data_IF_578939363158
#
_entry.id   IF_578939363158
#
_cell.length_a   1.000
_cell.length_b   1.000
_cell.length_c   1.000
_cell.angle_alpha   90.00
_cell.angle_beta   90.00
_cell.angle_gamma   90.00
#
_symmetry.space_group_name_H-M   'P 1'
#
loop_
_entity.id
_entity.type
_entity.pdbx_description
1 polymer ?
#
# COMPACT_ATOMS: atom_id res chain seq x y z
N UNK A 1 28.27 -33.31 -33.57
CA UNK A 1 27.23 -34.13 -32.78
C UNK A 1 28.39 -35.74 -32.87
N UNK A 2 29.30 -36.65 -33.61
CA UNK A 2 29.83 -36.91 -33.97
C UNK A 2 31.05 -36.99 -32.71
N UNK A 3 31.57 -35.87 -32.45
CA UNK A 3 32.19 -35.57 -31.29
C UNK A 3 31.85 -35.91 -30.09
N UNK A 4 30.74 -35.36 -29.82
CA UNK A 4 30.38 -35.43 -28.54
C UNK A 4 29.46 -36.88 -28.08
N UNK A 5 29.17 -37.33 -29.01
CA UNK A 5 28.66 -39.42 -29.05
C UNK A 5 30.15 -40.26 -28.47
N UNK A 6 31.51 -39.54 -29.27
CA UNK A 6 32.53 -40.23 -28.79
C UNK A 6 33.20 -40.03 -27.59
N UNK A 7 32.77 -38.43 -27.08
CA UNK A 7 33.76 -37.78 -25.85
C UNK A 7 32.37 -38.54 -24.28
N UNK A 8 31.17 -38.92 -25.02
CA UNK A 8 29.86 -39.46 -23.81
C UNK A 8 30.78 -40.91 -23.84
N UNK A 9 30.81 -42.05 -25.03
CA UNK A 9 31.43 -43.59 -24.86
C UNK A 9 32.47 -43.36 -24.20
N UNK A 10 33.41 -42.60 -24.01
CA UNK A 10 34.62 -43.09 -23.86
C UNK A 10 34.99 -42.35 -22.35
N UNK A 11 34.18 -41.34 -22.01
CA UNK A 11 33.87 -40.98 -20.90
C UNK A 11 33.50 -42.30 -19.97
N UNK A 12 32.54 -42.78 -19.94
CA UNK A 12 31.61 -44.17 -19.42
C UNK A 12 32.51 -45.44 -19.61
N UNK A 13 33.59 -45.78 -20.74
CA UNK A 13 33.97 -47.04 -21.05
C UNK A 13 34.76 -47.49 -20.03
N UNK A 14 35.14 -46.40 -18.84
CA UNK A 14 36.59 -47.03 -18.49
C UNK A 14 36.13 -47.02 -16.49
N UNK A 15 34.73 -46.63 -16.72
CA UNK A 15 34.42 -46.83 -15.14
C UNK A 15 33.38 -47.88 -14.44
N UNK A 16 33.51 -48.06 -13.58
CA UNK A 16 32.44 -48.83 -12.14
C UNK A 16 31.00 -48.39 -12.75
N UNK A 17 30.02 -49.38 -12.86
CA UNK A 17 28.95 -49.05 -12.85
C UNK A 17 27.90 -47.89 -11.79
N UNK A 18 28.52 -47.82 -10.82
CA UNK A 18 28.38 -47.05 -9.49
C UNK A 18 28.82 -45.42 -9.54
N UNK A 19 30.00 -45.89 -10.58
CA UNK A 19 30.74 -44.43 -10.70
C UNK A 19 30.11 -43.91 -12.33
N UNK A 20 29.67 -44.63 -12.99
CA UNK A 20 28.43 -44.33 -14.04
C UNK A 20 27.38 -43.17 -13.26
N UNK A 21 26.59 -43.78 -12.82
CA UNK A 21 25.43 -43.26 -12.11
C UNK A 21 25.88 -42.32 -11.54
N UNK A 22 26.88 -41.83 -10.90
CA UNK A 22 27.15 -40.45 -10.15
C UNK A 22 27.69 -39.53 -11.52
N UNK A 23 28.27 -39.61 -12.34
CA UNK A 23 28.32 -38.56 -13.38
C UNK A 23 27.93 -38.74 -14.38
N UNK A 24 26.49 -39.38 -14.80
CA UNK A 24 26.11 -39.49 -15.85
C UNK A 24 25.03 -38.33 -16.49
N UNK A 25 24.78 -37.75 -15.57
CA UNK A 25 23.86 -36.52 -15.45
C UNK A 25 24.56 -35.27 -15.40
N UNK A 26 25.41 -35.05 -14.88
CA UNK A 26 26.59 -34.00 -15.34
C UNK A 26 27.37 -33.80 -16.95
N UNK A 27 27.95 -35.15 -16.93
CA UNK A 27 28.22 -35.50 -18.61
C UNK A 27 27.29 -35.35 -19.19
N UNK A 28 26.49 -35.65 -19.37
CA UNK A 28 25.10 -35.20 -20.47
C UNK A 28 24.86 -33.97 -20.39
N UNK A 29 24.83 -33.44 -19.46
CA UNK A 29 24.28 -31.90 -19.12
C UNK A 29 25.29 -31.00 -19.72
N UNK A 30 26.39 -31.64 -19.23
CA UNK A 30 27.88 -30.42 -20.16
C UNK A 30 27.99 -30.73 -21.65
N UNK A 31 27.84 -31.97 -22.02
CA UNK A 31 27.68 -32.44 -23.58
C UNK A 31 26.83 -31.64 -23.99
N UNK A 32 25.66 -31.87 -23.79
CA UNK A 32 24.41 -31.01 -24.16
C UNK A 32 24.69 -29.76 -24.38
N UNK A 33 24.86 -29.36 -23.30
CA UNK A 33 25.04 -27.38 -23.41
C UNK A 33 26.35 -27.01 -24.35
N UNK A 34 27.14 -27.73 -24.36
CA UNK A 34 28.33 -27.35 -25.43
C UNK A 34 28.10 -27.15 -26.84
N UNK A 35 26.79 -28.13 -27.24
CA UNK A 35 26.55 -27.64 -28.40
C UNK A 35 26.05 -26.58 -28.82
N UNK A 36 26.61 -25.90 -30.50
CA UNK A 36 25.98 -24.58 -30.64
C UNK A 36 24.68 -25.11 -31.30
N UNK A 37 24.08 -26.10 -31.34
CA UNK A 37 22.81 -25.82 -32.38
C UNK A 37 21.67 -26.97 -31.60
N UNK A 38 21.10 -26.41 -30.54
CA UNK A 38 20.15 -27.00 -29.82
C UNK A 38 18.65 -27.01 -30.54
N UNK A 39 18.43 -27.00 -31.84
CA UNK A 39 17.08 -27.43 -32.49
C UNK A 39 16.45 -28.95 -32.71
N UNK A 40 15.52 -28.83 -31.93
CA UNK A 40 14.69 -29.65 -31.30
C UNK A 40 15.24 -31.49 -32.43
N UNK A 41 15.21 -31.17 -33.59
CA UNK A 41 15.66 -32.79 -34.69
C UNK A 41 17.06 -32.82 -34.07
N UNK A 42 17.73 -31.93 -33.63
CA UNK A 42 19.39 -32.57 -33.05
C UNK A 42 19.46 -32.85 -31.57
N UNK A 43 18.93 -32.27 -31.22
CA UNK A 43 18.28 -33.13 -29.68
C UNK A 43 17.97 -34.39 -29.69
N UNK A 44 16.97 -34.68 -30.39
CA UNK A 44 16.43 -36.21 -30.21
C UNK A 44 17.60 -36.85 -31.18
N UNK A 45 17.95 -36.79 -32.07
CA UNK A 45 19.16 -37.34 -32.51
C UNK A 45 20.61 -37.68 -31.45
N UNK A 46 20.46 -37.11 -30.62
CA UNK A 46 21.93 -36.55 -29.75
C UNK A 46 21.14 -37.83 -28.78
N UNK A 47 19.81 -37.67 -28.15
CA UNK A 47 19.30 -38.38 -27.03
C UNK A 47 19.28 -39.91 -27.17
N UNK A 48 18.95 -40.32 -28.81
CA UNK A 48 19.18 -41.20 -29.52
C UNK A 48 20.44 -42.14 -29.32
N UNK A 49 21.18 -41.44 -30.04
CA UNK A 49 22.45 -41.64 -29.71
C UNK A 49 23.49 -42.09 -27.71
N UNK A 50 22.44 -41.34 -27.53
CA UNK A 50 23.18 -41.84 -25.48
C UNK A 50 22.61 -42.51 -25.37
N UNK A 51 21.74 -42.95 -25.77
CA UNK A 51 20.90 -44.29 -25.35
C UNK A 51 21.17 -45.02 -26.22
N UNK A 52 21.83 -45.36 -27.43
CA UNK A 52 22.42 -46.21 -27.56
C UNK A 52 23.32 -46.45 -27.58
N UNK A 53 24.82 -45.49 -27.08
CA UNK A 53 25.93 -45.36 -25.83
C UNK A 53 25.69 -46.55 -24.83
N UNK A 54 24.46 -45.91 -24.03
CA UNK A 54 24.17 -46.76 -22.74
C UNK A 54 24.03 -48.71 -23.22
N UNK A 55 22.72 -48.51 -24.58
CA UNK A 55 23.07 -49.96 -24.64
C UNK A 55 23.94 -50.62 -24.94
N UNK A 56 24.91 -50.06 -25.63
CA UNK A 56 26.43 -50.81 -26.12
C UNK A 56 27.54 -51.28 -24.77
N UNK A 57 27.64 -50.07 -23.67
CA UNK A 57 27.58 -50.53 -22.59
C UNK A 57 27.20 -51.05 -21.43
N UNK A 58 26.25 -51.97 -21.76
CA UNK A 58 25.18 -52.87 -20.64
C UNK A 58 24.77 -51.93 -19.54
N UNK A 59 25.10 -50.20 -19.82
CA UNK A 59 24.11 -49.37 -18.41
C UNK A 59 23.17 -48.84 -19.22
N UNK A 60 22.04 -49.27 -19.72
CA UNK A 60 20.67 -49.40 -20.27
C UNK A 60 19.94 -49.74 -19.02
N UNK A 61 19.42 -49.08 -18.33
CA UNK A 61 18.48 -49.24 -17.05
C UNK A 61 17.76 -47.55 -16.82
N UNK A 62 16.28 -48.21 -16.25
CA UNK A 62 15.22 -47.06 -15.96
C UNK A 62 16.08 -45.77 -15.36
N UNK A 63 16.70 -46.04 -14.37
CA UNK A 63 17.13 -44.57 -13.64
C UNK A 63 18.35 -44.00 -14.79
N UNK A 64 19.31 -44.77 -15.45
CA UNK A 64 20.21 -43.97 -16.20
C UNK A 64 19.97 -43.21 -17.51
N UNK A 65 18.63 -43.78 -17.97
CA UNK A 65 17.58 -43.25 -18.98
C UNK A 65 17.24 -41.48 -18.37
N UNK A 66 16.70 -41.97 -17.06
CA UNK A 66 15.82 -40.55 -16.87
C UNK A 66 16.99 -39.95 -16.45
N UNK A 67 18.40 -40.57 -15.93
CA UNK A 67 19.36 -39.58 -15.88
C UNK A 67 20.11 -38.33 -16.77
N UNK A 68 19.89 -38.97 -17.95
CA UNK A 68 20.10 -38.46 -19.22
C UNK A 68 19.02 -37.64 -19.84
N UNK A 69 17.60 -37.86 -19.79
CA UNK A 69 16.56 -37.33 -20.31
C UNK A 69 16.61 -35.80 -19.52
N UNK A 70 16.58 -35.82 -17.97
CA UNK A 70 16.58 -35.00 -16.88
C UNK A 70 17.64 -33.64 -17.29
N UNK A 71 18.77 -33.91 -17.44
CA UNK A 71 20.02 -33.76 -17.92
C UNK A 71 20.15 -32.76 -19.33
N UNK A 72 19.32 -33.46 -20.48
CA UNK A 72 19.06 -32.67 -21.42
C UNK A 72 18.06 -31.59 -21.39
N UNK A 73 17.05 -31.83 -20.87
CA UNK A 73 15.62 -31.23 -20.56
C UNK A 73 16.70 -29.76 -20.40
N UNK A 74 17.11 -29.95 -18.68
CA UNK A 74 17.74 -29.22 -17.92
C UNK A 74 18.83 -28.19 -19.16
N UNK A 75 19.60 -28.92 -19.85
CA UNK A 75 20.41 -27.76 -20.80
C UNK A 75 19.99 -26.95 -21.79
N UNK A 76 18.89 -28.01 -22.46
CA UNK A 76 18.26 -27.11 -23.72
C UNK A 76 17.29 -25.97 -22.58
N UNK A 77 17.04 -25.96 -21.69
CA UNK A 77 16.02 -24.87 -21.34
C UNK A 77 17.57 -24.00 -20.49
N UNK A 78 17.87 -23.94 -20.07
CA UNK A 78 19.12 -23.45 -19.16
C UNK A 78 18.86 -21.76 -19.63
N UNK A 79 19.72 -21.43 -21.12
CA UNK A 79 19.38 -20.21 -21.92
C UNK A 79 18.45 -19.57 -21.55
N UNK A 80 17.06 -19.84 -21.89
CA UNK A 80 16.00 -19.37 -21.66
C UNK A 80 15.30 -19.09 -20.19
N UNK A 81 16.08 -19.87 -19.51
CA UNK A 81 15.78 -19.08 -17.32
C UNK A 81 17.05 -18.62 -17.23
N UNK A 82 17.69 -18.56 -17.70
CA UNK A 82 19.09 -17.26 -17.64
C UNK A 82 18.56 -16.07 -18.07
N UNK A 83 17.87 -15.95 -19.03
CA UNK A 83 17.50 -14.94 -20.29
C UNK A 83 16.00 -14.61 -19.20
N UNK A 84 15.09 -15.28 -18.72
CA UNK A 84 14.10 -14.75 -17.77
C UNK A 84 14.55 -13.88 -16.96
N UNK A 85 15.87 -14.95 -15.84
CA UNK A 85 16.47 -14.25 -14.92
C UNK A 85 16.91 -12.66 -15.12
N UNK A 86 17.25 -12.45 -16.21
CA UNK A 86 17.84 -11.42 -16.73
C UNK A 86 16.53 -10.42 -16.58
N UNK A 87 15.38 -10.63 -16.78
CA UNK A 87 14.06 -10.37 -17.46
C UNK A 87 13.75 -9.66 -16.56
N UNK A 88 13.49 -10.56 -15.45
CA UNK A 88 13.45 -10.28 -13.96
C UNK A 88 14.33 -9.09 -13.08
N UNK A 89 15.32 -9.09 -13.54
CA UNK A 89 16.86 -8.03 -12.66
C UNK A 89 16.34 -7.04 -13.63
N UNK A 90 15.96 -7.12 -14.83
CA UNK A 90 16.01 -5.30 -15.51
C UNK A 90 14.66 -4.73 -14.62
N UNK A 91 13.51 -5.91 -14.68
CA UNK A 91 12.45 -5.10 -14.12
C UNK A 91 12.34 -4.82 -12.84
N UNK A 92 13.17 -5.53 -11.85
CA UNK A 92 13.47 -4.75 -10.51
C UNK A 92 14.32 -3.61 -10.64
N UNK A 93 15.29 -3.26 -11.56
CA UNK A 93 16.02 -2.43 -12.17
C UNK A 93 15.26 -1.07 -12.62
N UNK A 94 14.79 -1.22 -13.42
CA UNK A 94 13.56 0.12 -13.88
C UNK A 94 12.52 0.55 -12.77
N UNK A 95 12.28 -0.64 -11.93
CA UNK A 95 11.41 -0.35 -10.54
C UNK A 95 11.75 0.75 -9.48
N UNK A 96 13.34 0.52 -10.00
CA UNK A 96 14.34 1.38 -8.58
C UNK A 96 14.47 2.46 -9.30
N UNK A 97 14.67 2.66 -10.51
CA UNK A 97 14.68 4.19 -11.46
C UNK A 97 13.61 4.82 -11.43
N UNK A 98 11.71 4.28 -11.29
CA UNK A 98 10.99 4.76 -11.78
C UNK A 98 10.56 5.33 -10.48
N UNK A 99 11.02 4.41 -8.88
CA UNK A 99 11.31 5.16 -7.49
C UNK A 99 12.01 6.56 -7.32
N UNK A 100 13.55 6.51 -7.66
CA UNK A 100 14.21 7.40 -7.76
C UNK A 100 14.07 8.77 -8.50
N UNK A 101 13.05 8.44 -9.47
CA UNK A 101 12.33 9.63 -10.53
C UNK A 101 11.16 10.42 -9.66
N UNK A 102 10.03 9.36 -9.20
CA UNK A 102 9.49 9.90 -7.91
C UNK A 102 9.56 11.14 -7.09
N UNK A 103 10.81 10.31 -6.18
CA UNK A 103 11.55 10.94 -5.36
C UNK A 103 12.15 12.65 -6.17
N UNK A 104 13.29 12.36 -7.30
CA UNK A 104 13.27 13.35 -7.87
C UNK A 104 12.55 14.56 -8.12
N UNK A 105 11.25 14.23 -8.04
CA UNK A 105 9.80 14.98 -9.55
C UNK A 105 9.59 15.82 -8.02
N UNK A 106 9.46 14.72 -6.84
CA UNK A 106 8.52 15.72 -5.74
C UNK A 106 9.95 16.70 -5.08
N UNK A 107 11.37 16.23 -5.03
CA UNK A 107 11.96 17.14 -4.58
C UNK A 107 12.37 18.40 -5.88
N UNK A 108 12.29 18.34 -6.64
CA UNK A 108 11.87 19.39 -8.04
C UNK A 108 10.29 19.98 -7.77
N UNK A 109 9.82 20.16 -7.39
CA UNK A 109 8.00 20.21 -7.30
C UNK A 109 8.51 21.38 -5.91
N UNK A 110 8.88 20.88 -4.89
CA UNK A 110 9.58 21.53 -3.93
C UNK A 110 10.46 22.62 -4.01
N UNK A 111 11.31 22.34 -4.46
CA UNK A 111 12.31 23.28 -5.03
C UNK A 111 11.95 24.68 -5.73
N UNK A 112 10.95 24.13 -6.67
CA UNK A 112 10.59 25.69 -7.47
C UNK A 112 9.24 26.00 -6.77
N UNK A 113 8.29 25.48 -5.74
CA UNK A 113 7.71 26.37 -4.82
C UNK A 113 8.62 26.93 -3.87
N UNK A 114 9.00 26.83 -3.66
CA UNK A 114 10.48 27.84 -2.79
C UNK A 114 11.35 28.88 -3.02
N UNK A 115 11.41 28.58 -4.33
CA UNK A 115 11.94 29.70 -5.28
C UNK A 115 10.95 30.81 -5.38
N UNK A 116 9.41 30.13 -5.68
CA UNK A 116 8.32 31.06 -6.12
C UNK A 116 7.80 31.62 -4.69
N UNK A 117 7.85 31.06 -4.07
CA UNK A 117 7.61 31.94 -2.66
C UNK A 117 8.72 33.21 -2.01
N UNK A 118 9.69 32.43 -2.15
CA UNK A 118 11.04 33.46 -2.15
C UNK A 118 10.77 34.85 -3.02
N UNK A 119 10.29 34.37 -4.02
CA UNK A 119 10.30 35.50 -5.12
C UNK A 119 9.29 36.29 -4.60
N UNK A 120 7.50 35.70 -4.72
CA UNK A 120 6.81 36.55 -4.17
C UNK A 120 6.91 37.34 -2.47
N UNK A 121 7.62 36.51 -1.84
CA UNK A 121 7.93 37.35 -0.27
C UNK A 121 9.01 38.63 -0.82
N UNK A 122 9.93 38.38 -1.48
CA UNK A 122 10.58 39.89 -1.94
C UNK A 122 10.23 40.71 -2.99
N UNK A 123 8.49 40.38 -3.64
CA UNK A 123 7.68 41.01 -4.13
C UNK A 123 6.76 42.00 -4.33
N UNK A 124 6.24 43.13 -4.66
CA UNK A 124 5.54 44.35 -4.40
C UNK A 124 3.60 43.37 -3.89
N UNK A 125 3.61 42.05 -4.59
CA UNK A 125 2.56 41.48 -3.79
C UNK A 125 2.48 40.83 -2.84
N UNK A 126 3.59 41.08 -2.00
CA UNK A 126 3.93 40.23 -0.79
C UNK A 126 2.22 40.52 0.59
N UNK A 127 2.03 41.63 0.42
CA UNK A 127 0.61 42.03 1.16
C UNK A 127 -0.75 41.52 0.50
N UNK A 128 -0.31 41.16 -0.60
CA UNK A 128 -1.84 40.19 -1.03
C UNK A 128 -1.74 39.10 -0.86
N UNK A 129 -0.57 38.23 -0.58
CA UNK A 129 -0.82 37.21 -0.20
C UNK A 129 0.14 36.72 0.76
N UNK A 130 0.01 37.38 1.58
CA UNK A 130 0.36 37.86 3.54
C UNK A 130 0.05 36.49 4.58
N UNK A 131 -0.52 35.77 4.18
CA UNK A 131 -0.41 34.14 4.01
C UNK A 131 -0.01 33.62 2.96
N UNK A 132 1.06 33.44 3.66
CA UNK A 132 2.32 32.72 2.53
C UNK A 132 1.67 31.86 1.68
N UNK A 133 2.47 31.37 0.37
CA UNK A 133 2.02 30.26 -0.80
C UNK A 133 2.27 28.94 0.42
N UNK A 134 1.13 28.68 1.23
CA UNK A 134 1.03 27.89 2.45
C UNK A 134 2.21 27.03 2.15
N UNK A 135 3.90 26.92 2.83
CA UNK A 135 4.15 26.03 3.08
C UNK A 135 3.84 24.86 3.72
N UNK A 136 2.49 24.99 4.69
CA UNK A 136 1.25 23.75 4.76
C UNK A 136 1.16 23.02 3.68
N UNK A 137 0.75 23.79 2.34
CA UNK A 137 0.31 22.83 1.00
C UNK A 137 1.40 22.47 0.82
N UNK A 138 2.36 22.37 1.34
CA UNK A 138 3.93 21.94 0.67
C UNK A 138 4.25 20.44 1.78
N UNK A 139 4.38 20.83 2.96
CA UNK A 139 4.35 20.06 3.72
C UNK A 139 3.28 18.51 3.54
N UNK A 140 1.86 19.44 3.12
CA UNK A 140 0.86 18.18 3.23
C UNK A 140 0.92 17.44 2.02
N UNK A 141 1.14 18.08 0.80
CA UNK A 141 1.66 17.29 -0.57
C UNK A 141 2.24 16.34 -0.08
N UNK A 142 3.61 16.09 0.34
CA UNK A 142 4.48 15.38 1.18
C UNK A 142 3.75 14.23 1.68
N UNK A 143 3.58 14.73 2.98
CA UNK A 143 3.38 13.82 3.85
C UNK A 143 2.07 12.86 3.45
N UNK A 144 1.29 13.35 2.46
CA UNK A 144 0.07 12.58 1.43
C UNK A 144 0.73 11.45 1.10
N UNK A 145 1.69 11.64 -0.10
CA UNK A 145 2.62 11.54 -0.94
C UNK A 145 3.27 10.14 0.03
N UNK A 146 3.81 10.54 0.90
CA UNK A 146 4.54 9.21 2.24
C UNK A 146 3.35 8.54 2.85
N UNK A 147 2.67 8.82 2.72
CA UNK A 147 1.47 8.23 3.12
C UNK A 147 0.88 7.30 2.85
N UNK A 148 1.00 7.61 1.35
CA UNK A 148 0.52 7.01 0.31
C UNK A 148 1.25 5.87 -0.08
N UNK A 149 2.66 5.62 -0.34
CA UNK A 149 3.80 5.00 -0.47
C UNK A 149 3.15 3.69 0.72
N UNK A 150 3.43 4.68 2.04
CA UNK A 150 3.21 3.53 3.40
C UNK A 150 1.86 2.91 3.30
N UNK A 151 1.16 3.35 2.87
CA UNK A 151 -0.56 2.54 3.07
C UNK A 151 -0.04 1.04 1.70
N UNK A 152 0.64 1.60 0.60
CA UNK A 152 0.39 0.76 -0.14
C UNK A 152 1.38 -0.39 0.02
N UNK A 153 2.82 -0.37 0.78
CA UNK A 153 3.44 -1.27 1.72
C UNK A 153 2.80 -2.11 2.20
N UNK A 154 2.42 -1.29 3.09
CA UNK A 154 1.86 -2.13 4.67
C UNK A 154 0.50 -2.93 3.95
N UNK A 155 -0.47 -2.15 2.92
CA UNK A 155 -1.24 -3.39 2.63
C UNK A 155 -1.05 -4.76 1.23
N UNK A 156 0.28 -4.26 0.80
CA UNK A 156 0.63 -4.93 -0.12
C UNK A 156 1.54 -6.57 1.15
N UNK A 157 1.73 -5.90 1.73
CA UNK A 157 2.72 -6.81 2.72
C UNK A 157 1.94 -7.62 3.55
N UNK A 158 0.53 -7.22 3.80
CA UNK A 158 -0.66 -7.64 4.15
C UNK A 158 -1.15 -9.00 3.40
N UNK A 159 -0.93 -8.57 2.33
CA UNK A 159 -1.42 -9.67 1.08
C UNK A 159 -0.74 -10.73 0.76
N UNK A 160 0.54 -10.09 1.19
CA UNK A 160 1.98 -11.35 0.54
C UNK A 160 1.52 -12.32 1.51
N UNK A 161 1.75 -11.84 3.33
CA UNK A 161 1.31 -12.90 4.23
C UNK A 161 0.36 -13.34 4.17
N UNK A 162 -1.04 -13.15 3.95
CA UNK A 162 -2.24 -14.21 3.73
C UNK A 162 -2.91 -14.18 4.80
N UNK A 163 -2.55 -14.27 6.11
CA UNK A 163 -3.08 -14.32 7.48
C UNK A 163 -3.82 -13.21 8.08
N UNK A 164 -4.67 -13.41 8.60
CA UNK A 164 -6.29 -12.35 9.23
C UNK A 164 -6.07 -11.18 8.46
N UNK A 165 -6.20 -10.90 7.16
CA UNK A 165 -5.97 -9.57 5.93
C UNK A 165 -7.18 -9.06 6.38
N UNK A 166 -8.51 -8.87 7.05
CA UNK A 166 -9.33 -7.93 7.62
C UNK A 166 -8.74 -7.54 9.12
N UNK A 167 -8.45 -8.07 9.79
CA UNK A 167 -7.92 -7.68 11.09
C UNK A 167 -6.92 -6.86 11.06
N UNK A 168 -6.06 -7.27 10.46
CA UNK A 168 -4.85 -6.98 10.17
C UNK A 168 -4.62 -5.36 9.06
N UNK A 169 -5.63 -5.42 8.20
CA UNK A 169 -5.75 -4.62 7.70
C UNK A 169 -6.61 -3.04 8.03
N UNK A 170 -7.82 -3.60 8.65
CA UNK A 170 -8.06 -2.47 10.20
C UNK A 170 -7.27 -2.02 10.64
N UNK A 171 -6.49 -2.68 11.53
CA UNK A 171 -4.86 -2.12 12.36
C UNK A 171 -4.00 -1.35 11.39
N UNK A 172 -4.14 -1.26 10.80
CA UNK A 172 -3.10 -0.97 9.59
C UNK A 172 -3.32 0.54 8.86
N UNK A 173 -4.95 0.39 8.69
CA UNK A 173 -5.64 1.41 8.31
C UNK A 173 -6.27 2.65 9.52
N UNK A 174 -6.24 1.95 10.36
CA UNK A 174 -6.33 3.21 11.68
C UNK A 174 -5.33 3.56 12.48
N UNK A 175 -3.86 2.78 12.24
CA UNK A 175 -2.94 3.62 12.41
C UNK A 175 -1.99 4.58 11.63
N UNK A 176 -2.86 4.07 10.57
CA UNK A 176 -2.13 5.15 9.47
C UNK A 176 -2.93 6.38 9.36
N UNK A 177 -4.16 6.64 9.58
CA UNK A 177 -5.00 7.22 9.79
C UNK A 177 -4.97 8.41 10.98
N UNK A 178 -4.91 7.41 12.02
CA UNK A 178 -4.62 8.21 13.25
C UNK A 178 -3.07 9.25 13.31
N UNK A 179 -2.78 8.65 12.98
CA UNK A 179 -0.59 9.03 13.19
C UNK A 179 -1.27 10.26 12.07
N UNK A 180 -1.63 9.95 10.52
CA UNK A 180 -1.42 11.46 9.78
C UNK A 180 -2.36 12.67 10.69
N UNK A 181 -3.27 12.20 11.12
CA UNK A 181 -4.41 13.10 11.91
C UNK A 181 -3.21 13.54 12.56
N UNK A 182 -2.57 12.85 13.72
CA UNK A 182 -1.77 13.59 15.08
C UNK A 182 -1.01 14.48 14.34
N UNK A 183 -0.03 14.10 13.40
CA UNK A 183 0.82 14.42 12.87
C UNK A 183 0.69 15.98 11.90
N UNK A 184 -0.73 16.49 12.23
CA UNK A 184 -0.76 17.33 11.17
C UNK A 184 -1.70 18.55 12.05
N UNK A 185 -2.50 19.24 11.36
CA UNK A 185 -3.33 20.55 12.28
C UNK A 185 -4.83 19.40 11.86
N UNK A 186 -5.82 19.62 13.19
CA UNK A 186 -6.97 19.10 13.34
C UNK A 186 -7.97 19.80 12.08
N UNK A 187 -8.01 19.10 10.53
CA UNK A 187 -8.98 20.13 10.45
C UNK A 187 -9.90 19.06 9.10
N UNK A 188 -11.10 19.54 9.42
CA UNK A 188 -11.99 18.47 8.79
C UNK A 188 -11.92 17.92 7.57
N UNK A 189 -11.71 19.01 6.65
CA UNK A 189 -11.32 18.69 5.50
C UNK A 189 -10.05 17.70 4.77
N UNK A 190 -8.90 17.88 5.88
CA UNK A 190 -7.71 17.29 5.78
C UNK A 190 -8.06 15.71 6.21
N UNK A 191 -8.83 15.36 7.83
CA UNK A 191 -9.13 13.97 8.05
C UNK A 191 -9.63 13.48 6.66
N UNK A 192 -10.28 13.68 6.22
CA UNK A 192 -11.21 13.36 5.13
C UNK A 192 -10.27 12.99 3.71
N UNK A 193 -9.53 13.83 3.15
CA UNK A 193 -8.39 13.51 2.22
C UNK A 193 -7.92 12.73 3.05
N UNK A 194 -6.85 12.88 3.98
CA UNK A 194 -6.05 11.61 4.46
C UNK A 194 -6.89 9.85 4.64
N UNK A 195 -8.26 10.02 4.87
CA UNK A 195 -9.40 8.87 4.51
C UNK A 195 -9.28 8.58 3.27
N UNK A 196 -9.95 9.48 2.41
CA UNK A 196 -9.68 8.97 1.05
C UNK A 196 -8.46 8.43 0.52
N UNK A 197 -7.40 8.97 0.80
CA UNK A 197 -6.20 8.35 0.01
C UNK A 197 -5.64 7.30 0.85
N UNK A 198 -6.23 6.46 1.79
CA UNK A 198 -5.73 5.19 2.83
C UNK A 198 -6.77 4.48 1.95
N UNK A 199 -8.10 4.91 1.53
CA UNK A 199 -8.77 4.05 1.37
C UNK A 199 -8.67 3.51 -0.24
N UNK A 200 -8.65 4.59 -0.79
CA UNK A 200 -8.14 4.66 -2.45
C UNK A 200 -7.15 3.42 -2.75
N UNK A 201 -6.03 3.14 -2.24
CA UNK A 201 -4.96 2.77 -2.19
C UNK A 201 -5.44 1.21 -1.97
N UNK A 202 -6.18 0.94 -0.75
CA UNK A 202 -7.04 -0.91 -0.79
C UNK A 202 -8.13 -0.57 -1.89
N UNK A 203 -8.82 0.05 -1.96
CA UNK A 203 -10.01 -0.19 -3.16
C UNK A 203 -8.84 -0.50 -4.73
N UNK A 204 -8.19 -0.25 -4.74
CA UNK A 204 -7.24 -0.22 -5.92
C UNK A 204 -6.70 -1.68 -5.85
N UNK A 205 -5.85 -2.05 -4.91
CA UNK A 205 -5.68 -3.46 -4.51
C UNK A 205 -6.53 -4.21 -4.33
N UNK A 206 -7.80 -4.12 -4.01
CA UNK A 206 -8.73 -5.12 -3.77
C UNK A 206 -9.73 -5.52 -5.12
N UNK A 207 -9.30 -4.38 -6.17
CA UNK A 207 -9.82 -4.21 -7.56
C UNK A 207 -9.00 -5.50 -8.59
N UNK A 208 -7.77 -5.23 -7.86
CA UNK A 208 -6.61 -6.41 -8.86
C UNK A 208 -6.71 -7.68 -8.00
N UNK A 209 -7.15 -7.98 -6.39
CA UNK A 209 -6.86 -9.47 -6.06
C UNK A 209 -8.38 -9.28 -5.22
N UNK A 210 -8.83 -9.86 -5.86
CA UNK A 210 -9.98 -10.37 -6.24
C UNK A 210 -10.54 -11.08 -5.32
N UNK A 211 -9.59 -12.20 -4.61
CA UNK A 211 -9.57 -12.99 -3.66
C UNK A 211 -9.45 -12.52 -2.46
N UNK A 212 -9.07 -10.88 -1.79
CA UNK A 212 -8.69 -10.84 -0.90
C UNK A 212 -9.50 -9.75 -0.55
N UNK A 213 -10.41 -9.46 -1.61
CA UNK A 213 -11.01 -7.88 -2.05
C UNK A 213 -12.00 -7.70 -0.76
N UNK A 214 -12.94 -8.80 -0.34
CA UNK A 214 -13.45 -8.82 0.56
C UNK A 214 -13.31 -8.26 2.28
N UNK A 215 -12.02 -9.15 2.82
CA UNK A 215 -11.55 -8.80 4.03
C UNK A 215 -10.52 -7.75 3.86
N UNK A 216 -10.37 -7.30 2.88
CA UNK A 216 -9.21 -6.38 2.34
C UNK A 216 -9.94 -4.83 2.68
N UNK A 217 -11.11 -4.69 2.01
CA UNK A 217 -12.34 -3.71 2.02
C UNK A 217 -12.44 -3.52 3.46
N UNK A 218 -13.25 -4.03 4.21
CA UNK A 218 -14.28 -4.15 5.27
C UNK A 218 -12.98 -3.72 6.45
N UNK A 219 -12.05 -4.53 6.47
CA UNK A 219 -10.94 -4.23 7.47
C UNK A 219 -10.54 -3.02 7.42
N UNK A 220 -9.94 -2.15 6.35
CA UNK A 220 -9.96 -0.82 6.10
C UNK A 220 -10.79 -0.03 6.39
N UNK A 221 -11.94 0.19 5.70
CA UNK A 221 -12.98 0.86 5.73
C UNK A 221 -13.22 0.81 7.31
N UNK A 222 -13.28 -0.15 8.10
CA UNK A 222 -13.68 0.02 9.57
C UNK A 222 -12.28 0.36 10.33
N UNK A 223 -11.39 0.22 9.66
CA UNK A 223 -10.05 0.82 10.34
C UNK A 223 -9.74 2.66 10.37
N UNK A 224 -10.31 2.91 9.23
CA UNK A 224 -10.22 4.24 8.92
C UNK A 224 -11.28 4.77 9.68
N UNK A 225 -13.00 4.62 10.11
CA UNK A 225 -13.67 4.75 11.00
C UNK A 225 -13.08 5.26 12.33
N UNK A 226 -12.31 4.13 12.36
CA UNK A 226 -11.49 3.69 13.90
C UNK A 226 -10.72 4.98 14.27
N UNK A 227 -9.27 4.69 13.62
CA UNK A 227 -8.23 6.59 13.34
C UNK A 227 -8.94 7.59 13.38
N UNK A 228 -10.12 7.89 12.99
CA UNK A 228 -10.93 9.06 12.75
C UNK A 228 -11.24 9.49 13.96
N UNK A 229 -12.17 8.43 14.93
CA UNK A 229 -12.57 8.45 16.25
C UNK A 229 -11.63 8.34 17.51
N UNK A 230 -10.15 7.88 17.47
CA UNK A 230 -9.46 7.88 17.83
C UNK A 230 -8.79 9.72 17.96
N UNK A 231 -8.49 9.95 16.66
CA UNK A 231 -8.22 11.35 16.36
C UNK A 231 -9.04 12.97 17.01
N UNK A 232 -10.14 12.63 16.98
CA UNK A 232 -11.06 13.26 17.75
C UNK A 232 -11.28 13.09 19.07
N UNK A 233 -10.77 12.00 19.61
CA UNK A 233 -10.78 11.73 21.44
C UNK A 233 -9.48 12.67 21.65
N UNK A 234 -8.42 12.33 20.86
CA UNK A 234 -6.90 12.96 21.20
C UNK A 234 -7.02 14.56 20.94
N UNK A 235 -7.74 15.09 19.67
CA UNK A 235 -8.43 16.66 19.85
C UNK A 235 -8.74 17.16 20.29
N UNK A 236 -10.20 16.31 21.30
CA UNK A 236 -11.21 16.83 22.15
C UNK A 236 -10.25 16.89 24.09
N UNK A 237 -9.77 15.84 23.81
CA UNK A 237 -8.36 16.06 24.35
C UNK A 237 -7.81 17.25 25.03
N UNK A 238 -6.95 17.58 23.42
CA UNK A 238 -5.70 18.22 23.59
C UNK A 238 -6.48 19.88 23.71
N UNK A 239 -7.76 19.91 23.47
CA UNK A 239 -8.46 21.61 23.55
C UNK A 239 -8.96 21.75 24.89
N UNK A 240 -8.89 20.98 26.31
CA UNK A 240 -8.61 21.20 27.61
C UNK A 240 -7.58 21.80 27.99
N UNK A 241 -6.38 21.73 27.65
CA UNK A 241 -5.32 22.55 28.07
C UNK A 241 -4.89 23.68 27.16
N UNK A 242 -5.93 24.43 26.51
CA UNK A 242 -5.98 25.59 25.68
C UNK A 242 -6.61 27.00 26.74
N UNK A 243 -5.69 28.03 26.76
CA UNK A 243 -5.88 29.20 27.97
C UNK A 243 -7.37 29.73 27.30
N UNK A 244 -6.86 30.14 25.94
CA UNK A 244 -7.83 30.49 25.31
C UNK A 244 -9.30 30.41 24.37
N UNK A 245 -10.29 30.95 25.09
CA UNK A 245 -11.47 30.14 24.90
C UNK A 245 -11.65 30.52 23.66
N UNK A 246 -11.29 31.70 22.40
CA UNK A 246 -11.48 31.85 21.25
C UNK A 246 -11.20 30.79 20.42
N UNK A 247 -9.57 30.20 20.58
CA UNK A 247 -8.83 29.76 20.07
C UNK A 247 -10.02 28.42 20.03
N UNK A 248 -10.15 27.69 21.52
CA UNK A 248 -10.70 26.12 21.58
C UNK A 248 -12.44 26.65 20.41
N UNK A 249 -12.86 27.62 20.23
CA UNK A 249 -14.44 28.04 19.49
C UNK A 249 -13.75 27.67 18.40
N UNK A 250 -13.23 28.39 17.58
CA UNK A 250 -12.17 27.90 16.45
C UNK A 250 -12.45 26.57 16.13
N UNK A 251 -11.12 26.03 16.49
CA UNK A 251 -11.25 24.66 16.69
C UNK A 251 -12.04 23.78 17.05
N UNK A 252 -13.21 23.77 17.95
CA UNK A 252 -14.19 23.11 17.94
C UNK A 252 -15.51 23.10 17.25
N UNK A 253 -14.97 23.98 15.93
CA UNK A 253 -16.02 23.97 14.95
C UNK A 253 -15.90 22.75 13.70
N UNK A 254 -14.43 22.76 13.78
CA UNK A 254 -13.60 21.13 12.98
C UNK A 254 -14.61 19.96 13.35
N UNK A 255 -14.95 19.57 14.57
CA UNK A 255 -15.56 18.11 15.06
C UNK A 255 -16.89 18.00 14.79
N UNK A 256 -17.65 18.92 14.28
CA UNK A 256 -19.11 19.41 13.43
C UNK A 256 -19.01 18.78 12.25
N UNK A 257 -19.84 17.27 12.26
CA UNK A 257 -20.22 16.43 10.69
C UNK A 257 -18.66 15.63 10.76
N UNK A 258 -18.07 15.52 11.01
CA UNK A 258 -16.85 14.65 11.01
C UNK A 258 -17.63 13.28 10.39
N UNK A 259 -18.00 12.72 10.96
CA UNK A 259 -18.46 11.12 10.70
C UNK A 259 -19.71 11.06 9.81
N UNK A 260 -20.49 12.23 9.60
CA UNK A 260 -21.73 12.16 8.70
C UNK A 260 -20.75 12.33 7.15
N UNK A 261 -19.88 13.52 7.23
CA UNK A 261 -18.90 13.65 5.99
C UNK A 261 -17.90 12.68 5.36
N UNK A 262 -17.75 11.54 6.25
CA UNK A 262 -17.17 10.50 6.63
C UNK A 262 -17.45 9.56 5.68
N UNK A 263 -19.42 9.01 6.06
CA UNK A 263 -19.99 8.30 5.22
C UNK A 263 -20.47 9.19 3.82
N UNK A 264 -20.12 10.20 3.89
CA UNK A 264 -20.93 10.63 2.59
C UNK A 264 -19.58 10.58 1.18
N UNK A 265 -18.23 10.32 2.02
CA UNK A 265 -17.28 10.67 1.00
C UNK A 265 -16.74 9.44 0.80
N UNK A 266 -17.53 7.96 1.31
CA UNK A 266 -17.54 6.62 1.15
C UNK A 266 -18.59 6.56 0.54
N UNK A 267 -19.74 6.85 0.00
CA UNK A 267 -20.57 6.63 -1.31
C UNK A 267 -19.98 7.83 -2.45
N UNK A 268 -19.58 8.64 -2.39
CA UNK A 268 -18.76 9.29 -3.35
C UNK A 268 -17.37 8.28 -3.40
N UNK A 269 -16.80 7.53 -2.64
CA UNK A 269 -15.80 7.05 -3.40
C UNK A 269 -16.38 5.36 -3.90
N UNK A 270 -17.27 5.02 -4.02
CA UNK A 270 -18.11 3.94 -4.05
C UNK A 270 -18.50 4.02 -5.42
N UNK A 271 -18.96 4.82 -5.94
CA UNK A 271 -19.26 6.03 -7.35
C UNK A 271 -18.30 5.77 -8.24
N UNK A 272 -17.24 5.90 -7.90
CA UNK A 272 -15.69 6.21 -8.80
C UNK A 272 -14.96 4.89 -8.48
N UNK A 273 -15.75 4.00 -8.11
CA UNK A 273 -14.65 2.58 -7.53
C UNK A 273 -15.52 1.11 -8.93
N UNK A 274 -15.01 0.36 -9.51
CA UNK A 274 -14.99 -0.73 -9.82
C UNK A 274 -15.45 -1.56 -9.14
N UNK A 275 -16.00 -2.96 -9.69
CA UNK A 275 -16.24 -4.06 -8.63
C UNK A 275 -14.62 -5.04 -8.87
N UNK A 276 -14.67 -5.44 -7.81
CA UNK A 276 -15.44 -5.98 -6.25
C UNK A 276 -15.80 -4.70 -5.75
N UNK A 277 -14.91 -3.96 -5.51
CA UNK A 277 -14.74 -2.61 -4.64
C UNK A 277 -15.78 -2.21 -4.33
N UNK A 278 -16.67 -1.54 -5.39
CA UNK A 278 -18.18 -0.78 -5.19
C UNK A 278 -19.16 -1.14 -4.67
N UNK A 279 -19.31 -2.94 -5.18
CA UNK A 279 -20.55 -3.47 -4.19
C UNK A 279 -20.08 -3.93 -2.66
N UNK A 280 -18.56 -3.93 -2.20
CA UNK A 280 -18.47 -4.47 -1.17
C UNK A 280 -18.34 -3.02 -0.28
N UNK A 281 -18.18 -1.71 -0.81
CA UNK A 281 -18.46 -0.59 -0.26
C UNK A 281 -20.15 -0.12 0.00
N UNK A 282 -20.50 -0.33 -0.80
CA UNK A 282 -21.90 0.05 -0.92
C UNK A 282 -22.93 -0.83 -0.21
N UNK A 283 -22.56 -2.12 0.68
CA UNK A 283 -22.82 -3.06 1.15
C UNK A 283 -22.09 -2.62 2.67
N UNK A 284 -21.39 -2.27 2.65
CA UNK A 284 -20.82 -2.21 4.35
C UNK A 284 -21.65 -0.65 4.67
N UNK A 285 -21.70 0.45 3.52
CA UNK A 285 -22.67 1.52 4.09
C UNK A 285 -23.81 1.34 4.42
N UNK A 286 -24.34 0.32 4.05
CA UNK A 286 -26.18 0.06 4.21
C UNK A 286 -26.16 -0.78 5.66
N UNK A 287 -25.33 -1.39 5.72
CA UNK A 287 -24.95 -2.76 7.07
C UNK A 287 -24.69 -2.20 8.25
N UNK A 288 -23.31 -1.14 8.33
CA UNK A 288 -22.76 -0.61 9.06
C UNK A 288 -22.50 0.96 9.33
N UNK A 289 -22.97 1.73 7.83
CA UNK A 289 -22.71 2.88 8.57
C UNK A 289 -24.83 4.34 8.15
N UNK A 290 -25.33 3.29 7.60
CA UNK A 290 -26.50 3.65 7.61
C UNK A 290 -27.70 2.83 7.43
N UNK A 291 -27.32 1.84 8.85
CA UNK A 291 -28.23 1.73 9.75
C UNK A 291 -28.57 2.75 10.73
N UNK A 292 -30.27 2.47 10.98
CA UNK A 292 -31.05 2.95 12.23
C UNK A 292 -29.99 3.58 13.24
N UNK A 293 -29.78 2.59 13.70
CA UNK A 293 -28.53 2.55 15.12
C UNK A 293 -27.47 3.73 14.80
N UNK A 294 -26.73 3.30 13.47
CA UNK A 294 -25.70 4.16 13.49
C UNK A 294 -26.19 5.57 12.79
N UNK A 295 -27.17 5.82 12.13
CA UNK A 295 -27.86 6.82 11.68
C UNK A 295 -27.87 7.49 13.50
N UNK A 296 -28.63 7.09 14.24
CA UNK A 296 -29.20 7.86 15.35
C UNK A 296 -27.48 8.10 16.68
N UNK A 297 -26.61 7.06 16.59
CA UNK A 297 -25.22 7.27 17.12
C UNK A 297 -25.00 8.78 16.73
N UNK A 298 -24.47 8.18 15.23
CA UNK A 298 -24.20 10.15 14.79
C UNK A 298 -24.86 10.82 14.94
N UNK A 299 -26.11 11.30 14.95
CA UNK A 299 -26.79 12.19 15.39
C UNK A 299 -26.86 12.43 16.93
N UNK A 300 -26.76 11.63 17.82
CA UNK A 300 -26.42 12.10 19.21
C UNK A 300 -24.86 12.65 19.51
N UNK A 301 -23.78 11.85 18.42
CA UNK A 301 -22.89 12.57 18.62
C UNK A 301 -22.62 13.92 18.43
N UNK A 302 -22.83 14.25 16.84
CA UNK A 302 -23.32 15.24 15.93
C UNK A 302 -24.08 16.47 17.30
N UNK A 303 -25.11 16.16 17.77
CA UNK A 303 -26.16 17.48 18.56
C UNK A 303 -25.01 17.28 19.85
N UNK A 304 -24.49 16.24 20.24
CA UNK A 304 -23.53 16.57 21.45
C UNK A 304 -22.50 17.68 21.25
N UNK A 305 -21.32 17.62 20.10
CA UNK A 305 -20.54 18.67 19.50
C UNK A 305 -21.36 20.15 19.31
N UNK A 306 -22.30 19.91 18.71
CA UNK A 306 -23.24 21.20 18.58
C UNK A 306 -23.38 22.01 19.51
N UNK A 307 -24.13 21.58 20.89
CA UNK A 307 -24.38 21.80 22.07
C UNK A 307 -23.08 22.10 22.36
N UNK A 308 -22.04 22.00 22.91
CA UNK A 308 -20.64 22.05 23.54
C UNK A 308 -20.42 23.26 22.42
N UNK A 309 -20.14 23.49 21.37
CA UNK A 309 -20.24 24.80 20.57
C UNK A 309 -20.86 25.44 21.44
N UNK A 310 -22.58 25.72 21.12
CA UNK A 310 -22.51 26.47 21.79
C UNK A 310 -22.74 27.06 23.06
N UNK A 311 -22.33 25.67 24.07
CA UNK A 311 -21.93 26.35 25.40
C UNK A 311 -20.76 27.25 25.35
N UNK A 312 -19.75 26.93 24.53
CA UNK A 312 -18.68 27.99 24.68
C UNK A 312 -18.85 29.24 23.97
N UNK A 313 -20.14 29.30 22.57
CA UNK A 313 -20.53 30.46 22.48
C UNK A 313 -21.40 31.28 23.43
N UNK A 314 -21.87 30.65 24.18
CA UNK A 314 -23.01 30.97 25.27
C UNK A 314 -22.46 32.28 26.45
N UNK A 315 -20.99 31.17 26.54
CA UNK A 315 -19.81 32.55 28.24
C UNK A 315 -19.65 33.65 27.53
N UNK A 316 -19.63 33.92 25.94
CA UNK A 316 -19.38 35.04 26.21
C UNK A 316 -20.56 36.33 25.96
N UNK A 317 -21.81 35.55 26.03
CA UNK A 317 -22.93 36.12 26.47
C UNK A 317 -22.82 37.25 27.07
N UNK A 318 -23.16 38.69 26.65
CA UNK A 318 -22.74 40.19 28.05
C UNK A 318 -23.92 39.82 29.03
N UNK A 319 -24.99 39.13 28.68
CA UNK A 319 -26.30 39.27 29.51
C UNK A 319 -26.30 38.15 30.61
N UNK A 320 -25.09 37.08 30.29
CA UNK A 320 -24.77 36.13 31.50
C UNK A 320 -23.81 36.91 32.50
N UNK A 321 -22.48 37.48 32.40
CA UNK A 321 -22.33 37.74 32.86
C UNK A 321 -22.75 39.17 33.60
N UNK A 322 -23.42 40.09 33.06
CA UNK A 322 -24.62 40.63 33.48
C UNK A 322 -25.47 40.23 34.86
N UNK A 323 -26.07 38.78 34.44
CA UNK A 323 -26.79 38.11 35.46
C UNK A 323 -25.74 37.63 36.68
N UNK A 324 -25.27 37.28 36.40
CA UNK A 324 -23.59 36.60 37.46
C UNK A 324 -23.67 38.22 38.44
N UNK A 325 -23.05 38.79 37.75
CA UNK A 325 -23.20 40.20 38.87
C UNK A 325 -23.99 40.58 39.30
N UNK A 326 -25.14 41.13 38.63
CA UNK A 326 -26.47 40.73 39.15
C UNK A 326 -26.88 40.18 40.35
N UNK A 327 -26.70 38.58 40.24
CA UNK A 327 -26.66 37.66 40.97
C UNK A 327 -25.99 37.99 42.69
N UNK A 328 -24.46 38.09 42.49
CA UNK A 328 -23.95 38.37 43.05
C UNK A 328 -23.99 39.72 44.06
N UNK A 329 -24.42 40.80 43.15
CA UNK A 329 -24.86 42.14 44.08
C UNK A 329 -26.24 41.83 45.09
N UNK A 330 -27.09 40.95 45.05
CA UNK A 330 -28.09 40.53 45.74
C UNK A 330 -27.87 39.01 46.37
N UNK A 331 -26.75 38.19 46.53
CA UNK A 331 -26.65 37.89 47.75
C UNK A 331 -25.38 38.44 49.00
N UNK A 332 -24.73 39.67 48.23
CA UNK A 332 -23.74 40.58 49.18
C UNK A 332 -24.74 41.21 50.07
N UNK A 333 -26.13 41.42 50.12
CA UNK A 333 -26.56 42.26 50.85
C UNK A 333 -27.41 41.29 51.76
#
# INVERSE_FOLDING_TARGET
>A
MKNTLMIFENSLSNLSPENVKEILEDLSFNLVYKQENQKANALNELLLGFLDILKKLGLFDEENVTKVIKAMVRASTKDAQNSLYALIAEAERLEGQIENYKISLKNQISHHFLEFEKILQESNFKNEFSKGLDGAILFDIEMLGILKETAESAFLTTLEKGEDIELTSEEIAKNLVYNAICESHFEKERILQISSLVLNVVFELANESIVFAKDLVLGAVRGVSDGISLGIEKFKNSLTFIEFEEEIRLKSKELIGIEDDFVSLLKTEAKKQKNPSKELIERLIEEEFDSIFAKLKRFANENREQINFFLVELKKNPKINDFNEFAQRKMGN
#
